data_IF_842526202844
#
_entry.id   IF_842526202844
#
_cell.length_a   1.000
_cell.length_b   1.000
_cell.length_c   1.000
_cell.angle_alpha   90.00
_cell.angle_beta   90.00
_cell.angle_gamma   90.00
#
_symmetry.space_group_name_H-M   'P 1'
#
loop_
_entity.id
_entity.type
_entity.pdbx_description
1 polymer ?
#
# COMPACT_ATOMS: atom_id res chain seq x y z
N UNK A 1 31.12 -47.13 -18.99
CA UNK A 1 30.24 -46.42 -19.16
C UNK A 1 30.00 -45.03 -18.69
N UNK A 2 29.89 -44.27 -19.62
CA UNK A 2 29.53 -42.75 -18.47
C UNK A 2 28.22 -42.89 -18.41
N UNK A 3 27.18 -43.26 -17.35
CA UNK A 3 25.64 -42.74 -17.18
C UNK A 3 25.94 -41.49 -16.80
N UNK A 4 25.70 -40.93 -18.15
CA UNK A 4 25.23 -39.21 -17.78
C UNK A 4 23.79 -39.82 -16.61
N UNK A 5 24.24 -38.72 -15.25
CA UNK A 5 23.36 -38.75 -14.39
C UNK A 5 22.01 -37.61 -14.99
N UNK A 6 20.98 -38.02 -14.51
CA UNK A 6 19.59 -37.46 -15.16
C UNK A 6 20.24 -35.73 -14.13
N UNK A 7 19.59 -34.96 -15.02
CA UNK A 7 20.05 -33.18 -14.98
C UNK A 7 18.25 -32.60 -14.56
N UNK A 8 17.87 -32.34 -13.35
CA UNK A 8 17.12 -31.61 -12.73
C UNK A 8 16.56 -31.31 -13.96
N UNK A 9 14.71 -32.01 -13.85
CA UNK A 9 13.94 -30.99 -14.79
C UNK A 9 12.75 -29.74 -14.36
N UNK A 10 13.25 -29.37 -13.40
CA UNK A 10 13.07 -27.28 -12.93
C UNK A 10 13.50 -26.87 -14.09
N UNK A 11 12.23 -26.38 -14.63
CA UNK A 11 12.58 -25.52 -15.48
C UNK A 11 11.48 -24.34 -15.62
N UNK A 12 11.73 -22.75 -16.15
CA UNK A 12 10.77 -21.98 -16.11
C UNK A 12 11.12 -21.19 -17.26
N UNK A 13 9.84 -20.68 -18.43
CA UNK A 13 9.29 -20.69 -19.02
C UNK A 13 10.00 -19.40 -20.24
N UNK A 14 10.91 -20.32 -20.24
CA UNK A 14 12.28 -19.45 -21.10
C UNK A 14 13.73 -18.62 -20.35
N UNK A 15 14.27 -19.70 -20.47
CA UNK A 15 16.04 -19.50 -20.08
C UNK A 15 16.83 -19.87 -18.38
N UNK A 16 15.74 -20.30 -17.64
CA UNK A 16 16.08 -20.89 -16.41
C UNK A 16 15.65 -22.27 -16.26
N UNK A 17 17.01 -23.76 -16.59
CA UNK A 17 17.13 -24.62 -16.41
C UNK A 17 18.02 -24.80 -15.02
N UNK A 18 17.70 -25.35 -14.32
CA UNK A 18 18.45 -26.60 -13.41
C UNK A 18 19.73 -27.49 -13.79
N UNK A 19 20.53 -27.07 -13.57
CA UNK A 19 21.77 -28.15 -14.09
C UNK A 19 22.26 -28.93 -13.40
N UNK A 20 21.70 -29.06 -11.60
CA UNK A 20 22.07 -30.03 -10.79
C UNK A 20 21.77 -30.85 -11.02
N UNK A 21 22.19 -32.68 -10.78
CA UNK A 21 22.17 -34.09 -10.13
C UNK A 21 20.61 -34.25 -9.98
N UNK A 22 19.95 -34.50 -10.75
CA UNK A 22 18.23 -35.00 -10.09
C UNK A 22 18.14 -36.16 -9.75
N UNK A 23 17.52 -36.08 -8.47
CA UNK A 23 17.02 -37.81 -7.24
C UNK A 23 16.38 -38.18 -8.25
N UNK A 24 16.05 -39.56 -7.37
CA UNK A 24 14.96 -40.26 -8.25
C UNK A 24 13.31 -39.39 -8.89
N UNK A 25 12.98 -38.44 -8.12
CA UNK A 25 11.94 -37.52 -8.47
C UNK A 25 12.31 -37.20 -10.01
N UNK A 26 12.89 -36.85 -10.13
CA UNK A 26 13.40 -35.87 -11.64
C UNK A 26 13.78 -34.74 -11.22
N UNK A 27 13.98 -34.37 -10.05
CA UNK A 27 14.31 -33.27 -9.66
C UNK A 27 15.46 -32.99 -8.37
N UNK A 28 16.32 -32.09 -8.50
CA UNK A 28 17.64 -31.83 -7.44
C UNK A 28 17.34 -31.63 -6.00
N UNK A 29 17.92 -31.99 -5.18
CA UNK A 29 17.71 -31.56 -3.91
C UNK A 29 16.95 -30.25 -3.26
N UNK A 30 17.47 -29.29 -3.79
CA UNK A 30 17.06 -28.10 -3.39
C UNK A 30 15.22 -28.17 -4.51
N UNK A 31 14.90 -28.33 -5.43
CA UNK A 31 13.57 -28.46 -6.10
C UNK A 31 12.97 -29.30 -6.11
N UNK A 32 13.15 -30.25 -5.23
CA UNK A 32 12.14 -31.32 -5.36
C UNK A 32 10.89 -30.93 -3.62
N UNK A 33 9.90 -30.96 -4.00
CA UNK A 33 9.18 -30.73 -2.85
C UNK A 33 8.89 -31.69 -1.64
N UNK A 34 9.10 -32.80 -1.94
CA UNK A 34 9.13 -33.89 -1.32
C UNK A 34 9.63 -33.92 -0.30
N UNK A 35 11.11 -33.81 -0.07
CA UNK A 35 12.05 -33.62 0.37
C UNK A 35 11.99 -31.75 1.41
N UNK A 36 11.58 -32.52 2.46
CA UNK A 36 11.77 -31.71 3.73
C UNK A 36 13.38 -31.30 3.86
N UNK A 37 14.04 -29.71 3.71
CA UNK A 37 15.59 -29.23 4.27
C UNK A 37 15.43 -29.02 5.95
N UNK A 38 15.42 -29.89 6.48
CA UNK A 38 15.25 -29.35 7.93
C UNK A 38 16.52 -30.48 8.23
N UNK A 39 17.73 -30.96 7.63
CA UNK A 39 19.01 -31.37 8.22
C UNK A 39 19.85 -30.21 8.88
N UNK A 40 20.77 -30.47 9.70
CA UNK A 40 21.66 -29.49 10.55
C UNK A 40 22.11 -28.82 9.40
N UNK A 41 23.19 -29.97 8.54
CA UNK A 41 23.94 -28.85 7.39
C UNK A 41 23.29 -28.26 6.18
N UNK A 42 21.75 -28.35 6.17
CA UNK A 42 21.10 -27.72 5.51
C UNK A 42 21.67 -26.58 5.05
N UNK A 43 21.56 -25.58 5.77
CA UNK A 43 21.60 -24.48 6.17
C UNK A 43 22.81 -24.07 5.40
N UNK A 44 24.28 -24.71 5.70
CA UNK A 44 25.49 -24.36 5.35
C UNK A 44 25.51 -24.81 3.45
N UNK A 45 25.02 -25.68 3.30
CA UNK A 45 24.63 -26.17 1.97
C UNK A 45 24.15 -25.49 0.82
N UNK A 46 22.60 -24.98 1.65
CA UNK A 46 22.23 -23.69 0.28
C UNK A 46 23.24 -22.57 0.67
N UNK A 47 23.73 -22.27 2.22
CA UNK A 47 24.41 -20.84 1.56
C UNK A 47 25.74 -21.02 0.54
N UNK A 48 26.45 -22.25 0.67
CA UNK A 48 27.16 -22.73 -0.39
C UNK A 48 26.79 -23.14 -1.62
N UNK A 49 25.26 -23.14 -2.00
CA UNK A 49 24.61 -23.55 -3.32
C UNK A 49 24.51 -22.10 -3.46
N UNK A 50 24.21 -21.11 -2.45
CA UNK A 50 23.66 -19.65 -3.35
C UNK A 50 25.60 -18.84 -4.06
N UNK A 51 25.88 -19.14 -2.60
CA UNK A 51 27.34 -18.70 -3.43
C UNK A 51 28.31 -19.46 -4.64
N UNK A 52 27.83 -20.47 -4.47
CA UNK A 52 28.56 -21.48 -5.91
C UNK A 52 27.57 -20.62 -7.17
N UNK A 53 26.75 -19.93 -7.33
CA UNK A 53 25.60 -19.48 -8.80
C UNK A 53 24.61 -20.55 -8.33
N UNK A 54 24.08 -21.39 -7.68
CA UNK A 54 23.07 -22.31 -7.77
C UNK A 54 21.83 -22.16 -8.02
N UNK A 55 21.24 -22.42 -8.65
CA UNK A 55 19.60 -22.02 -9.14
C UNK A 55 18.46 -22.05 -7.91
N UNK A 56 18.37 -20.99 -7.44
CA UNK A 56 17.56 -20.44 -6.21
C UNK A 56 16.21 -20.51 -6.82
N UNK A 57 15.82 -20.09 -7.68
CA UNK A 57 14.45 -20.08 -8.60
C UNK A 57 13.60 -21.23 -8.36
N UNK A 58 12.29 -21.17 -7.42
CA UNK A 58 11.94 -21.73 -7.63
C UNK A 58 12.15 -23.18 -6.65
N UNK A 59 13.37 -22.61 -5.37
CA UNK A 59 13.59 -24.02 -4.38
C UNK A 59 12.32 -24.26 -3.55
N UNK A 60 12.35 -25.00 -3.41
CA UNK A 60 11.60 -26.33 -1.78
C UNK A 60 12.01 -26.11 -0.91
N UNK A 61 12.07 -24.76 0.00
CA UNK A 61 12.40 -24.67 1.22
C UNK A 61 11.14 -24.95 2.23
N UNK A 62 10.31 -26.10 2.15
CA UNK A 62 9.04 -25.91 2.89
C UNK A 62 9.32 -26.59 4.45
N UNK A 63 9.28 -25.74 5.52
CA UNK A 63 9.35 -26.52 6.73
C UNK A 63 10.80 -26.36 6.81
N UNK A 64 11.67 -25.69 6.14
CA UNK A 64 13.42 -25.78 6.41
C UNK A 64 14.05 -25.11 7.83
N UNK A 65 14.78 -25.50 8.40
CA UNK A 65 15.18 -25.19 9.53
C UNK A 65 16.66 -24.07 8.82
N UNK A 66 16.83 -22.54 8.74
CA UNK A 66 17.28 -21.75 8.06
C UNK A 66 17.35 -20.77 9.32
N UNK A 67 17.67 -20.98 10.60
CA UNK A 67 17.70 -19.75 11.65
C UNK A 67 19.13 -19.28 11.40
N UNK A 68 19.02 -17.91 11.49
CA UNK A 68 20.41 -17.27 11.06
C UNK A 68 21.41 -17.80 9.85
N UNK A 69 20.32 -17.90 8.81
CA UNK A 69 20.90 -18.00 7.23
C UNK A 69 21.63 -16.95 6.49
N UNK A 70 23.12 -16.55 6.04
CA UNK A 70 23.21 -16.09 5.31
C UNK A 70 23.05 -15.78 3.54
N UNK A 71 22.20 -15.23 3.32
CA UNK A 71 22.09 -15.04 1.80
C UNK A 71 21.85 -13.64 1.25
N UNK A 72 23.18 -13.23 1.63
CA UNK A 72 23.26 -11.55 1.60
C UNK A 72 24.55 -12.07 0.08
N UNK A 73 24.46 -11.29 -0.80
CA UNK A 73 25.66 -11.17 -2.14
C UNK A 73 26.74 -9.78 -1.41
N UNK A 74 27.08 -10.45 -0.65
CA UNK A 74 28.72 -9.23 -0.01
C UNK A 74 28.94 -8.26 -1.09
N UNK A 75 29.33 -9.12 -2.90
CA UNK A 75 30.46 -8.18 -3.83
C UNK A 75 29.38 -7.83 -4.87
N UNK A 76 27.84 -7.87 -4.46
CA UNK A 76 27.47 -7.19 -5.69
C UNK A 76 25.96 -6.57 -5.32
N UNK A 77 25.82 -5.37 -5.94
CA UNK A 77 24.68 -4.28 -6.11
C UNK A 77 23.13 -5.39 -6.15
N UNK A 78 23.23 -6.21 -6.51
CA UNK A 78 21.98 -7.06 -6.66
C UNK A 78 22.36 -8.39 -5.58
N UNK A 79 20.85 -8.78 -4.40
CA UNK A 79 20.92 -10.07 -3.82
C UNK A 79 21.04 -11.08 -4.43
N UNK A 80 20.41 -12.22 -4.22
CA UNK A 80 20.14 -13.74 -4.91
C UNK A 80 18.81 -13.39 -5.42
N UNK A 81 18.48 -14.54 -6.49
CA UNK A 81 17.17 -14.41 -6.99
C UNK A 81 16.56 -15.65 -6.59
N UNK A 82 15.81 -15.59 -6.01
CA UNK A 82 14.85 -16.76 -5.09
C UNK A 82 13.27 -16.15 -5.79
N UNK A 83 12.87 -15.96 -6.98
CA UNK A 83 11.74 -16.01 -7.70
C UNK A 83 10.94 -17.29 -7.52
N UNK A 84 9.76 -17.56 -6.99
CA UNK A 84 8.86 -18.76 -7.16
C UNK A 84 9.46 -19.56 -6.04
N UNK A 85 10.24 -19.00 -5.44
CA UNK A 85 10.98 -19.49 -4.03
C UNK A 85 9.59 -20.20 -2.91
N UNK A 86 9.61 -21.80 -2.31
CA UNK A 86 8.50 -22.15 -1.63
C UNK A 86 8.98 -21.70 -0.34
N UNK A 87 9.02 -21.31 0.47
CA UNK A 87 9.33 -20.95 2.11
C UNK A 87 8.28 -21.24 3.21
N UNK A 88 7.30 -22.10 2.66
CA UNK A 88 5.93 -22.19 3.88
C UNK A 88 6.47 -22.64 4.96
N UNK A 89 6.11 -22.55 6.46
CA UNK A 89 6.58 -22.53 7.54
C UNK A 89 8.15 -22.35 8.01
N UNK A 90 8.71 -22.17 6.91
CA UNK A 90 10.32 -21.70 6.83
C UNK A 90 10.93 -21.39 8.27
N UNK A 91 11.66 -21.42 8.99
CA UNK A 91 12.43 -20.95 10.20
C UNK A 91 13.57 -20.04 9.38
N UNK A 92 13.34 -18.60 9.63
CA UNK A 92 14.38 -17.79 8.83
C UNK A 92 14.53 -16.65 10.07
N UNK A 93 14.34 -17.18 11.68
CA UNK A 93 14.61 -16.11 12.51
C UNK A 93 16.19 -15.91 12.30
N UNK A 94 16.47 -14.60 12.95
CA UNK A 94 17.86 -13.61 12.49
C UNK A 94 18.31 -14.09 10.65
N UNK A 95 17.86 -14.25 9.95
CA UNK A 95 18.39 -14.27 8.61
C UNK A 95 18.93 -13.31 8.11
N UNK A 96 19.68 -13.67 7.15
CA UNK A 96 20.48 -12.36 6.62
C UNK A 96 20.45 -12.04 4.76
N UNK A 97 19.17 -11.50 4.31
CA UNK A 97 18.40 -11.47 3.28
C UNK A 97 18.40 -10.35 2.39
N UNK A 98 19.40 -9.55 3.15
CA UNK A 98 19.09 -8.18 2.13
C UNK A 98 19.47 -7.98 0.72
N UNK A 99 18.29 -7.16 0.17
CA UNK A 99 18.68 -7.29 -1.32
C UNK A 99 18.22 -8.52 -2.13
N UNK A 100 17.13 -9.88 -1.03
CA UNK A 100 16.84 -10.83 -2.09
C UNK A 100 15.52 -10.48 -2.96
N UNK A 101 15.57 -10.86 -4.30
CA UNK A 101 14.47 -10.74 -4.50
C UNK A 101 13.85 -12.74 -4.93
N UNK A 102 12.26 -12.12 -3.65
CA UNK A 102 11.59 -13.31 -3.54
C UNK A 102 9.98 -13.08 -4.61
N UNK A 103 10.43 -12.31 -5.50
CA UNK A 103 9.39 -12.16 -6.65
C UNK A 103 8.29 -13.25 -6.52
N UNK A 104 6.93 -13.62 -6.66
CA UNK A 104 6.31 -14.87 -7.07
C UNK A 104 6.34 -15.72 -6.20
N UNK A 105 7.29 -15.69 -4.78
CA UNK A 105 7.71 -16.72 -3.81
C UNK A 105 6.27 -17.10 -2.81
N UNK A 106 6.39 -17.55 -2.17
CA UNK A 106 5.47 -18.25 -0.97
C UNK A 106 6.02 -18.13 0.42
N UNK A 107 6.40 -17.02 1.07
CA UNK A 107 6.34 -16.93 2.52
C UNK A 107 4.93 -17.64 3.70
N UNK A 108 4.49 -17.56 3.38
CA UNK A 108 3.14 -18.04 3.47
C UNK A 108 3.84 -18.90 5.35
N UNK A 109 3.36 -18.31 6.48
CA UNK A 109 3.56 -18.79 8.06
C UNK A 109 5.36 -18.94 7.91
N UNK A 110 5.92 -18.24 7.30
CA UNK A 110 7.13 -18.40 7.72
C UNK A 110 7.39 -17.81 8.80
N UNK A 111 8.66 -17.96 9.70
CA UNK A 111 8.94 -16.96 10.96
C UNK A 111 10.69 -16.10 10.49
N UNK A 112 9.99 -14.85 10.17
CA UNK A 112 11.11 -13.83 10.14
C UNK A 112 11.55 -13.33 11.60
N UNK A 113 11.67 -13.35 12.57
CA UNK A 113 11.83 -12.75 13.73
C UNK A 113 13.26 -12.24 13.55
N UNK A 114 13.18 -11.28 13.78
CA UNK A 114 14.96 -10.65 13.60
C UNK A 114 15.64 -10.89 12.24
N UNK A 115 15.20 -11.00 11.44
CA UNK A 115 15.59 -11.29 9.96
C UNK A 115 16.11 -9.93 9.15
N UNK A 116 16.68 -9.81 8.83
CA UNK A 116 17.02 -8.32 7.64
C UNK A 116 16.53 -8.81 6.15
N UNK A 117 15.53 -8.11 5.61
CA UNK A 117 15.39 -8.45 5.00
C UNK A 117 15.03 -6.80 3.63
N UNK A 118 15.68 -6.01 4.71
CA UNK A 118 15.95 -4.58 3.90
C UNK A 118 16.55 -4.61 2.20
N UNK A 119 15.52 -3.63 1.74
CA UNK A 119 15.65 -3.69 0.01
C UNK A 119 14.59 -4.96 -0.56
N UNK A 120 14.66 -5.75 0.04
CA UNK A 120 13.85 -7.49 -0.57
C UNK A 120 12.56 -6.93 -1.53
N UNK A 121 12.95 -7.69 -2.90
CA UNK A 121 11.73 -7.14 -3.47
C UNK A 121 10.25 -8.66 -2.82
N UNK A 122 9.93 -8.25 -2.49
CA UNK A 122 8.28 -9.10 -2.53
C UNK A 122 6.67 -8.71 -3.33
N UNK A 123 7.52 -8.64 -4.60
CA UNK A 123 6.49 -8.72 -5.21
C UNK A 123 5.72 -10.27 -5.54
N UNK A 124 4.33 -9.92 -5.73
CA UNK A 124 3.73 -10.95 -5.79
C UNK A 124 4.20 -12.39 -4.67
N UNK A 125 4.64 -11.65 -3.77
CA UNK A 125 4.71 -12.93 -2.61
C UNK A 125 3.73 -12.91 -2.04
N UNK A 126 3.19 -14.59 -1.23
CA UNK A 126 2.25 -14.80 -0.27
C UNK A 126 3.00 -14.53 0.81
N UNK A 127 2.53 -13.19 1.87
CA UNK A 127 2.95 -12.97 2.80
C UNK A 127 2.25 -13.19 4.16
N UNK A 128 1.09 -14.10 3.97
CA UNK A 128 0.11 -14.63 4.82
C UNK A 128 0.97 -15.73 5.83
N UNK A 129 0.17 -14.57 6.90
CA UNK A 129 0.92 -15.66 8.66
C UNK A 129 2.27 -15.51 9.00
N UNK A 130 3.17 -14.35 7.62
CA UNK A 130 4.48 -14.44 7.94
C UNK A 130 4.74 -13.58 10.18
N UNK A 131 6.28 -13.77 10.52
CA UNK A 131 6.26 -13.05 11.94
C UNK A 131 7.36 -12.50 11.85
N UNK A 132 6.83 -11.27 11.71
CA UNK A 132 7.86 -9.94 11.20
C UNK A 132 8.43 -9.12 12.85
N UNK A 133 8.32 -10.26 13.85
CA UNK A 133 8.31 -8.93 15.00
C UNK A 133 10.15 -8.76 14.98
N UNK A 134 10.60 -8.00 14.63
CA UNK A 134 11.99 -7.55 14.81
C UNK A 134 12.80 -7.54 13.75
N UNK A 135 12.49 -7.43 12.16
CA UNK A 135 12.00 -7.49 11.60
C UNK A 135 12.83 -6.63 10.43
N UNK A 136 13.68 -6.18 10.05
CA UNK A 136 13.83 -5.19 9.35
C UNK A 136 13.96 -5.02 7.82
N UNK A 137 12.47 -4.30 7.61
CA UNK A 137 11.76 -4.30 6.19
C UNK A 137 11.71 -2.72 5.85
N UNK A 138 12.86 -2.39 6.33
CA UNK A 138 13.07 -1.06 5.31
C UNK A 138 13.26 -1.22 4.34
N UNK A 139 12.89 -0.38 3.50
CA UNK A 139 13.02 0.04 1.62
C UNK A 139 12.52 -1.49 1.00
N UNK A 140 11.35 -2.52 1.58
CA UNK A 140 10.75 -3.62 0.87
C UNK A 140 10.26 -3.01 -0.20
N UNK A 141 10.04 -4.18 -1.26
CA UNK A 141 9.03 -3.78 -2.43
C UNK A 141 7.96 -4.61 -2.65
N UNK A 142 6.69 -4.26 -2.39
CA UNK A 142 5.91 -5.10 -2.35
C UNK A 142 5.25 -5.40 -3.09
N UNK A 143 5.11 -3.88 -4.25
CA UNK A 143 4.68 -3.32 -5.87
C UNK A 143 3.48 -2.53 -5.10
N UNK A 144 2.49 -2.52 -6.18
CA UNK A 144 1.55 -1.43 -6.01
C UNK A 144 0.37 -2.06 -4.88
N UNK A 145 0.19 -3.73 -5.09
CA UNK A 145 -0.72 -4.03 -4.05
C UNK A 145 -0.20 -5.40 -4.10
N UNK A 146 -0.27 -6.18 -2.79
CA UNK A 146 -0.01 -7.80 -2.57
C UNK A 146 -1.11 -8.85 -3.38
N UNK A 147 -0.03 -10.01 -3.49
CA UNK A 147 -0.98 -10.43 -4.41
C UNK A 147 -2.05 -11.02 -3.62
N UNK A 148 -2.59 -11.39 -2.82
CA UNK A 148 -3.69 -11.46 -1.79
C UNK A 148 -4.71 -9.93 -2.65
N UNK A 149 -4.25 -8.97 -2.35
CA UNK A 149 -5.43 -8.11 -3.02
C UNK A 149 -5.55 -8.19 -4.24
N UNK A 150 -4.52 -8.52 -5.36
CA UNK A 150 -4.94 -8.64 -6.59
C UNK A 150 -5.93 -9.93 -7.04
N UNK A 151 -5.68 -11.18 -5.99
CA UNK A 151 -6.67 -12.18 -6.37
C UNK A 151 -8.04 -11.98 -5.89
N UNK A 152 -8.00 -11.20 -4.35
CA UNK A 152 -9.17 -10.44 -4.11
C UNK A 152 -9.98 -9.39 -4.99
N UNK A 153 -9.68 -8.87 -6.02
CA UNK A 153 -10.03 -7.83 -7.09
C UNK A 153 -10.37 -8.32 -8.06
N UNK A 154 -9.87 -9.51 -8.46
CA UNK A 154 -9.95 -10.74 -9.88
C UNK A 154 -11.38 -11.66 -9.42
N UNK A 155 -11.41 -12.35 -8.13
CA UNK A 155 -12.42 -12.84 -7.60
C UNK A 155 -13.59 -11.77 -7.72
N UNK A 156 -13.57 -10.55 -7.28
CA UNK A 156 -14.78 -8.99 -6.99
C UNK A 156 -14.72 -8.93 -8.46
N UNK A 157 -14.01 -8.96 -9.47
CA UNK A 157 -14.78 -8.99 -10.94
C UNK A 157 -15.42 -9.97 -11.08
N UNK A 158 -15.00 -11.15 -11.16
CA UNK A 158 -15.58 -12.39 -11.23
C UNK A 158 -16.86 -13.21 -11.05
N UNK A 159 -17.44 -11.87 -10.22
CA UNK A 159 -18.32 -12.18 -8.91
C UNK A 159 -18.49 -13.36 -8.13
N UNK A 160 -16.96 -13.61 -8.01
CA UNK A 160 -17.00 -14.52 -6.44
C UNK A 160 -16.84 -14.11 -5.15
N UNK A 161 -18.04 -13.60 -4.96
CA UNK A 161 -18.65 -12.93 -3.83
C UNK A 161 -17.60 -13.69 -2.50
N UNK A 162 -17.74 -14.76 -1.88
CA UNK A 162 -17.33 -15.85 -0.80
C UNK A 162 -15.44 -15.41 -0.92
N UNK A 163 -15.06 -15.61 -2.30
CA UNK A 163 -13.71 -16.07 -2.24
C UNK A 163 -12.41 -14.64 -2.61
N UNK A 164 -13.68 -13.67 -3.10
CA UNK A 164 -13.36 -11.95 -2.62
C UNK A 164 -13.31 -11.55 -1.11
N UNK A 165 -13.91 -11.66 -0.28
CA UNK A 165 -14.24 -11.67 0.61
C UNK A 165 -13.11 -12.36 1.55
N UNK A 166 -12.84 -13.75 1.53
CA UNK A 166 -11.86 -14.25 1.71
C UNK A 166 -10.29 -13.52 1.97
N UNK A 167 -9.83 -13.44 0.38
CA UNK A 167 -8.84 -12.25 0.04
C UNK A 167 -8.32 -11.03 0.66
N UNK A 168 -10.03 -10.69 1.04
CA UNK A 168 -9.77 -9.14 1.67
C UNK A 168 -9.19 -9.09 2.65
N UNK A 169 -9.79 -10.48 3.44
CA UNK A 169 -9.34 -10.94 4.44
C UNK A 169 -8.03 -10.91 5.23
N UNK A 170 -7.79 -12.37 4.36
CA UNK A 170 -6.19 -12.43 4.57
C UNK A 170 -5.45 -11.14 4.14
N UNK A 171 -5.86 -10.10 2.67
CA UNK A 171 -4.90 -9.18 2.83
C UNK A 171 -4.85 -8.08 3.83
N UNK A 172 -6.07 -7.68 4.43
CA UNK A 172 -6.17 -6.95 5.66
C UNK A 172 -5.03 -6.81 6.79
N UNK A 173 -5.12 -8.91 7.30
CA UNK A 173 -4.07 -9.37 8.03
C UNK A 173 -2.92 -9.03 7.70
N UNK A 174 -1.97 -9.33 6.58
CA UNK A 174 -1.24 -8.95 5.84
C UNK A 174 -0.37 -7.59 5.70
N UNK A 175 -1.00 -6.12 5.40
CA UNK A 175 -1.44 -5.12 5.64
C UNK A 175 -1.03 -4.64 7.27
N UNK A 176 -1.90 -5.56 8.06
CA UNK A 176 -1.90 -5.47 9.59
C UNK A 176 -0.54 -5.64 9.70
N UNK A 177 -0.12 -6.88 9.88
CA UNK A 177 1.18 -7.04 10.21
C UNK A 177 2.30 -6.56 9.43
N UNK A 178 2.48 -5.86 8.67
CA UNK A 178 3.48 -5.09 7.76
C UNK A 178 3.19 -3.64 8.57
N UNK A 179 2.03 -3.25 8.94
CA UNK A 179 2.49 -2.12 9.56
C UNK A 179 2.64 -2.07 10.96
N UNK A 180 2.76 -3.15 11.60
CA UNK A 180 2.81 -3.29 12.82
C UNK A 180 4.58 -3.22 12.84
N UNK A 181 4.95 -3.99 12.03
CA UNK A 181 6.77 -4.28 12.04
C UNK A 181 6.88 -3.23 11.40
N UNK A 182 6.34 -2.23 10.43
CA UNK A 182 6.84 -0.89 10.43
C UNK A 182 6.65 0.31 11.80
N UNK A 183 5.64 -0.42 11.88
CA UNK A 183 5.49 1.20 13.25
C UNK A 183 6.83 0.83 14.53
N UNK A 184 7.10 -0.35 14.56
CA UNK A 184 8.30 -0.79 15.45
C UNK A 184 9.69 -0.50 14.92
N UNK A 185 9.70 -0.15 13.93
CA UNK A 185 11.44 0.08 13.02
C UNK A 185 11.37 1.48 13.19
N UNK A 186 10.19 2.27 13.45
CA UNK A 186 9.87 3.49 12.90
C UNK A 186 9.71 4.13 12.03
N UNK A 187 9.50 3.39 11.17
CA UNK A 187 8.83 3.40 9.45
C UNK A 187 8.01 4.46 9.02
N UNK A 188 7.56 5.24 9.91
CA UNK A 188 5.87 6.11 10.03
C UNK A 188 5.41 5.96 8.47
N UNK A 189 6.08 6.53 7.30
CA UNK A 189 5.63 6.62 6.37
C UNK A 189 5.25 5.53 5.60
N UNK A 190 5.92 4.14 5.54
CA UNK A 190 5.55 3.08 5.36
C UNK A 190 4.32 2.37 5.71
N UNK A 191 4.46 2.44 7.46
CA UNK A 191 3.36 2.31 8.65
C UNK A 191 2.20 2.91 8.33
N UNK A 192 2.01 4.41 7.92
CA UNK A 192 0.98 4.89 7.27
C UNK A 192 0.33 4.76 6.17
N UNK A 193 0.98 3.91 5.25
CA UNK A 193 0.61 3.84 3.72
C UNK A 193 0.03 2.45 3.96
N UNK A 194 0.60 1.28 4.58
CA UNK A 194 -0.23 0.41 5.15
C UNK A 194 -1.09 0.22 5.95
N UNK A 195 -1.69 1.15 7.30
CA UNK A 195 -2.54 1.19 7.47
C UNK A 195 -3.80 1.76 6.91
N UNK A 196 -3.80 2.61 5.81
CA UNK A 196 -4.40 3.18 4.84
C UNK A 196 -4.78 1.89 4.22
N UNK A 197 -3.54 0.66 3.65
CA UNK A 197 -4.31 -0.49 2.69
C UNK A 197 -5.55 -1.24 3.72
N UNK A 198 -4.75 -1.78 4.97
CA UNK A 198 -5.56 -2.23 5.68
C UNK A 198 -6.55 -1.59 5.75
N UNK A 199 -7.10 -0.45 5.92
CA UNK A 199 -8.46 0.33 6.26
C UNK A 199 -9.39 -0.04 5.10
N UNK A 200 -8.37 -0.09 3.95
CA UNK A 200 -9.37 -0.16 2.74
C UNK A 200 -9.35 -1.49 2.55
N UNK A 201 -8.95 -2.66 2.87
CA UNK A 201 -9.11 -3.98 3.06
C UNK A 201 -10.36 -4.40 3.58
N UNK A 202 -10.84 -3.58 4.93
CA UNK A 202 -11.67 -3.84 6.09
C UNK A 202 -12.81 -3.00 5.36
N UNK A 203 -13.06 -2.34 4.60
CA UNK A 203 -13.82 -1.47 4.05
C UNK A 203 -14.83 -2.32 2.50
N UNK A 204 -13.45 -3.52 2.02
CA UNK A 204 -14.06 -4.03 0.59
C UNK A 204 -14.58 -5.19 1.57
N UNK A 205 -14.47 -5.70 2.75
CA UNK A 205 -15.18 -6.85 3.34
C UNK A 205 -17.07 -6.50 3.94
N UNK A 206 -17.18 -5.04 3.63
CA UNK A 206 -18.16 -4.38 4.32
C UNK A 206 -19.69 -4.16 3.36
N UNK A 207 -20.50 -5.01 3.54
CA UNK A 207 -21.57 -4.88 2.43
C UNK A 207 -21.66 -3.35 1.41
N UNK A 208 -22.18 -3.38 -0.04
CA UNK A 208 -21.53 -2.59 -1.22
C UNK A 208 -22.48 -1.46 -0.32
N UNK A 209 -23.74 -1.19 -0.06
CA UNK A 209 -24.64 -0.50 0.48
C UNK A 209 -24.81 -0.16 2.02
N UNK A 210 -23.96 -0.78 2.72
CA UNK A 210 -23.93 -0.27 4.24
C UNK A 210 -23.45 0.90 4.34
N UNK A 211 -24.49 1.95 5.34
CA UNK A 211 -23.83 3.60 5.57
C UNK A 211 -22.55 3.61 6.01
N UNK A 212 -21.88 2.19 7.22
CA UNK A 212 -20.19 2.20 7.07
C UNK A 212 -19.62 2.36 6.36
N UNK A 213 -19.90 1.70 5.28
CA UNK A 213 -18.99 1.70 4.07
C UNK A 213 -18.92 2.95 3.42
N UNK A 214 -20.02 3.84 3.04
CA UNK A 214 -19.98 5.14 2.82
C UNK A 214 -19.34 6.17 3.55
N UNK A 215 -19.39 5.75 4.94
CA UNK A 215 -18.41 6.90 5.66
C UNK A 215 -17.50 6.50 5.68
N UNK A 216 -16.50 4.99 5.49
CA UNK A 216 -15.01 4.79 5.27
C UNK A 216 -14.52 5.28 4.04
N UNK A 217 -15.26 5.46 3.15
CA UNK A 217 -15.42 5.94 1.26
C UNK A 217 -15.12 7.18 1.76
N UNK A 218 -15.80 7.63 2.75
CA UNK A 218 -15.91 9.34 2.73
C UNK A 218 -14.23 9.72 3.15
N UNK A 219 -14.29 9.35 4.58
CA UNK A 219 -12.96 9.42 5.42
C UNK A 219 -12.06 8.95 4.76
N UNK A 220 -11.70 8.27 3.44
CA UNK A 220 -10.37 8.11 2.69
C UNK A 220 -10.34 9.06 1.78
N UNK A 221 -11.32 9.36 0.88
CA UNK A 221 -11.43 10.26 0.28
C UNK A 221 -10.78 11.84 0.44
N UNK A 222 -11.40 12.08 2.12
CA UNK A 222 -11.23 13.63 2.12
C UNK A 222 -9.70 13.46 3.13
N UNK A 223 -9.13 12.54 3.87
CA UNK A 223 -8.28 12.75 4.59
C UNK A 223 -7.05 11.42 4.38
N UNK A 224 -7.88 10.40 3.47
CA UNK A 224 -6.89 9.02 3.47
C UNK A 224 -7.06 8.67 4.82
N UNK A 225 -7.67 8.40 5.36
CA UNK A 225 -8.26 7.75 7.13
C UNK A 225 -7.21 8.64 8.08
N UNK A 226 -6.84 10.38 7.12
CA UNK A 226 -5.88 10.92 8.18
C UNK A 226 -4.33 10.62 8.07
N UNK A 227 -4.04 10.08 7.19
CA UNK A 227 -2.68 10.01 6.49
C UNK A 227 -2.45 10.75 5.93
N UNK A 228 -3.52 11.58 5.37
CA UNK A 228 -2.90 12.52 3.80
C UNK A 228 -3.67 13.66 3.89
N UNK A 229 -2.44 14.61 4.47
CA UNK A 229 -2.94 16.17 5.24
C UNK A 229 -3.19 17.06 3.58
N UNK A 230 -2.23 16.54 2.63
CA UNK A 230 -2.78 17.12 1.08
C UNK A 230 -3.76 16.81 0.67
N UNK A 231 -4.44 15.50 0.79
CA UNK A 231 -5.91 15.55 0.50
C UNK A 231 -7.03 16.43 0.90
N UNK A 232 -6.60 16.78 2.21
CA UNK A 232 -7.47 17.58 2.99
C UNK A 232 -7.62 19.23 2.11
N UNK A 233 -6.16 19.71 1.66
CA UNK A 233 -5.70 20.96 0.94
C UNK A 233 -7.09 21.01 -0.08
N UNK A 234 -6.52 19.92 -1.09
CA UNK A 234 -7.74 19.72 -2.37
C UNK A 234 -8.43 19.83 -1.91
N UNK A 235 -9.36 19.23 -1.16
CA UNK A 235 -10.65 18.82 -0.83
C UNK A 235 -11.03 20.71 -0.44
N UNK A 236 -10.41 21.19 0.19
CA UNK A 236 -10.64 22.55 1.02
C UNK A 236 -10.53 23.13 -0.54
N UNK A 237 -9.99 23.63 -1.49
CA UNK A 237 -9.74 24.25 -2.63
C UNK A 237 -10.83 23.97 -3.40
N UNK A 238 -11.35 22.55 -3.47
CA UNK A 238 -12.39 22.32 -4.32
C UNK A 238 -13.52 22.67 -3.89
N UNK A 239 -14.03 22.82 -2.51
CA UNK A 239 -14.83 23.18 -1.99
C UNK A 239 -14.86 24.85 -2.07
N UNK A 240 -14.26 25.80 -2.09
CA UNK A 240 -13.92 26.99 -2.10
C UNK A 240 -14.17 27.00 -3.55
N UNK A 241 -13.96 26.39 -4.70
CA UNK A 241 -14.06 26.84 -5.72
C UNK A 241 -15.29 26.75 -5.92
N UNK A 242 -16.00 25.45 -5.36
CA UNK A 242 -17.45 25.15 -5.71
C UNK A 242 -18.67 26.28 -5.30
N UNK A 243 -18.23 26.66 -3.84
CA UNK A 243 -19.06 27.71 -3.21
C UNK A 243 -18.82 28.92 -4.19
N UNK A 244 -17.66 29.31 -4.34
CA UNK A 244 -17.41 30.49 -4.97
C UNK A 244 -18.16 30.51 -6.61
N UNK A 245 -18.36 29.50 -7.19
CA UNK A 245 -19.19 29.15 -8.43
C UNK A 245 -20.49 29.52 -8.40
N UNK A 246 -21.16 28.74 -7.27
CA UNK A 246 -22.72 29.12 -6.25
C UNK A 246 -22.94 30.79 -6.21
N UNK A 247 -21.83 31.31 -5.72
CA UNK A 247 -22.18 32.69 -5.74
C UNK A 247 -21.97 33.80 -6.58
N UNK A 248 -21.72 32.84 -7.83
CA UNK A 248 -21.14 33.59 -8.79
C UNK A 248 -22.97 33.56 -9.12
N UNK A 249 -23.42 32.60 -9.58
CA UNK A 249 -24.91 32.59 -9.74
C UNK A 249 -25.63 33.14 -8.83
N UNK A 250 -25.89 33.26 -7.63
CA UNK A 250 -26.49 33.61 -6.40
C UNK A 250 -26.37 34.97 -6.21
N UNK A 251 -25.36 35.20 -6.51
CA UNK A 251 -25.10 36.77 -6.14
C UNK A 251 -24.33 37.24 -4.77
N UNK A 252 -23.61 38.05 -4.66
CA UNK A 252 -23.09 38.61 -3.69
C UNK A 252 -23.01 40.94 -3.56
N UNK A 253 -23.35 40.94 -2.66
CA UNK A 253 -23.75 42.52 -2.27
C UNK A 253 -22.26 43.04 -1.82
N UNK A 254 -21.79 43.83 -2.49
CA UNK A 254 -20.81 44.65 -2.45
C UNK A 254 -20.62 46.65 -2.60
N UNK A 255 -20.77 47.15 -1.66
CA UNK A 255 -21.05 48.67 -1.69
C UNK A 255 -22.95 49.31 -2.37
N UNK A 256 -23.70 48.25 -1.67
CA UNK A 256 -25.00 48.22 -1.66
C UNK A 256 -25.19 47.90 -3.78
N UNK A 257 -24.42 47.53 -4.64
CA UNK A 257 -24.57 47.00 -5.88
C UNK A 257 -24.27 45.22 -5.84
N UNK A 258 -25.56 44.81 -6.51
CA UNK A 258 -25.75 43.53 -6.70
C UNK A 258 -24.65 43.04 -8.11
N UNK A 259 -23.81 42.25 -7.44
CA UNK A 259 -22.65 41.18 -8.36
C UNK A 259 -23.10 40.00 -8.85
N UNK A 260 -23.79 39.77 -9.70
CA UNK A 260 -24.14 38.35 -9.75
C UNK A 260 -23.51 38.33 -11.38
N UNK A 261 -23.60 37.03 -11.65
CA UNK A 261 -23.36 36.84 -13.56
C UNK A 261 -24.73 36.76 -14.50
N UNK A 262 -24.17 38.41 -15.11
CA UNK A 262 -25.32 38.27 -16.25
C UNK A 262 -24.70 38.75 -17.50
N UNK A 263 -25.66 37.69 -18.39
CA UNK A 263 -25.15 37.69 -20.25
C UNK A 263 -24.66 38.67 -20.59
N UNK A 264 -25.13 39.98 -20.10
CA UNK A 264 -25.23 41.31 -20.86
C UNK A 264 -23.37 41.27 -20.48
N UNK A 265 -23.02 41.66 -19.45
CA UNK A 265 -21.81 41.98 -19.14
C UNK A 265 -20.42 41.03 -19.61
N UNK A 266 -19.03 41.98 -20.25
CA UNK A 266 -18.48 41.99 -20.61
C UNK A 266 -17.16 40.72 -19.85
N UNK A 267 -16.47 40.11 -20.81
CA UNK A 267 -15.88 38.62 -20.22
C UNK A 267 -15.14 39.38 -19.22
N UNK A 268 -14.42 40.12 -19.54
CA UNK A 268 -13.58 41.24 -18.23
C UNK A 268 -14.35 41.15 -16.96
N UNK A 269 -15.06 41.64 -16.84
CA UNK A 269 -16.32 41.85 -16.19
C UNK A 269 -16.43 41.02 -15.46
N UNK A 270 -16.97 40.12 -15.90
CA UNK A 270 -17.63 38.24 -15.37
C UNK A 270 -15.95 37.59 -14.69
N UNK A 271 -14.96 37.96 -15.38
CA UNK A 271 -13.85 37.47 -14.75
C UNK A 271 -13.48 37.78 -13.20
N UNK A 272 -13.61 39.23 -13.30
CA UNK A 272 -13.37 40.11 -12.23
C UNK A 272 -14.77 39.57 -10.88
N UNK A 273 -15.74 39.47 -11.02
CA UNK A 273 -16.86 39.02 -10.75
C UNK A 273 -16.56 37.98 -10.31
N UNK A 274 -16.32 36.57 -10.49
CA UNK A 274 -15.37 34.81 -9.90
C UNK A 274 -14.42 35.63 -9.19
N UNK A 275 -13.16 36.34 -9.48
CA UNK A 275 -12.31 36.36 -8.82
C UNK A 275 -12.61 36.97 -7.52
N UNK A 276 -13.92 37.81 -7.38
CA UNK A 276 -14.52 38.81 -6.10
C UNK A 276 -14.94 37.45 -5.50
N UNK A 277 -15.95 36.30 -5.85
CA UNK A 277 -16.89 35.18 -5.37
C UNK A 277 -15.44 34.03 -4.88
N UNK A 278 -14.39 34.18 -5.75
CA UNK A 278 -12.85 33.15 -4.86
C UNK A 278 -12.71 33.86 -4.01
N UNK A 279 -12.63 35.04 -3.63
CA UNK A 279 -11.51 35.73 -2.80
C UNK A 279 -12.80 35.61 -1.44
N UNK A 280 -14.08 36.19 -1.39
CA UNK A 280 -14.80 35.90 -0.99
C UNK A 280 -15.46 34.68 -0.14
N UNK A 281 -15.60 33.62 -0.64
CA UNK A 281 -15.42 32.05 -0.67
C UNK A 281 -14.04 31.63 0.44
N UNK A 282 -12.64 31.79 0.05
CA UNK A 282 -11.69 31.74 0.48
C UNK A 282 -11.69 32.21 2.03
N UNK A 283 -12.35 33.97 2.08
CA UNK A 283 -12.46 34.46 3.79
C UNK A 283 -13.39 33.62 4.44
N UNK A 284 -14.60 33.60 3.95
CA UNK A 284 -15.72 32.86 4.56
C UNK A 284 -15.16 31.09 5.10
N UNK A 285 -15.14 30.40 3.85
CA UNK A 285 -14.08 28.80 4.38
C UNK A 285 -12.76 29.10 5.79
N UNK A 286 -12.30 30.64 5.69
CA UNK A 286 -11.18 30.45 7.09
C UNK A 286 -11.90 31.14 8.22
N UNK A 287 -13.30 31.50 7.95
CA UNK A 287 -13.94 32.01 9.04
C UNK A 287 -13.14 33.57 9.71
N UNK A 288 -12.47 34.22 8.89
CA UNK A 288 -12.21 35.92 8.44
C UNK A 288 -13.35 36.85 8.95
N UNK A 289 -14.41 36.64 7.52
CA UNK A 289 -15.54 37.37 7.91
C UNK A 289 -14.89 38.76 7.27
N UNK A 290 -14.28 39.23 6.69
CA UNK A 290 -14.16 40.25 6.01
C UNK A 290 -15.62 41.44 5.54
N UNK A 291 -16.49 42.12 6.54
CA UNK A 291 -17.82 42.07 5.83
C UNK A 291 -17.94 43.76 4.85
N UNK A 292 -17.01 43.44 3.99
CA UNK A 292 -17.13 43.94 2.75
C UNK A 292 -18.16 43.48 1.78
N UNK A 293 -18.29 41.97 1.38
CA UNK A 293 -19.29 41.23 0.86
C UNK A 293 -20.69 40.85 1.46
N UNK A 294 -21.45 40.82 1.33
CA UNK A 294 -23.18 40.41 2.40
C UNK A 294 -23.28 39.54 1.35
N UNK A 295 -23.87 38.55 1.33
CA UNK A 295 -24.36 37.38 0.74
C UNK A 295 -26.07 37.59 0.73
N UNK A 296 -26.63 37.67 -0.13
CA UNK A 296 -28.13 37.68 -0.65
C UNK A 296 -28.93 36.52 -0.89
N UNK A 297 -29.88 36.33 -0.43
CA UNK A 297 -30.75 35.19 -1.05
C UNK A 297 -30.22 34.13 -0.51
N UNK A 298 -30.27 32.89 -1.37
CA UNK A 298 -29.48 31.69 -1.53
C UNK A 298 -27.93 31.35 -0.69
N UNK A 299 -27.50 32.64 -1.30
CA UNK A 299 -26.03 32.57 -0.91
C UNK A 299 -25.85 33.13 0.68
N UNK A 300 -26.79 33.17 1.49
CA UNK A 300 -26.25 32.87 2.99
C UNK A 300 -26.79 31.51 3.58
N UNK A 301 -27.32 30.51 2.58
CA UNK A 301 -27.23 29.13 3.23
C UNK A 301 -26.09 28.61 3.12
N UNK A 302 -25.59 29.04 1.61
CA UNK A 302 -24.15 28.26 0.94
C UNK A 302 -23.12 29.00 1.96
N UNK A 303 -22.68 30.35 2.58
CA UNK A 303 -22.10 31.09 3.09
C UNK A 303 -21.86 30.32 4.61
N UNK A 304 -23.05 29.91 5.22
CA UNK A 304 -23.15 29.27 6.27
C UNK A 304 -22.75 28.25 6.01
N UNK A 305 -23.02 27.03 5.25
CA UNK A 305 -22.20 26.01 5.11
C UNK A 305 -21.00 25.64 4.80
N UNK A 306 -20.73 26.67 3.98
CA UNK A 306 -19.29 26.88 4.08
C UNK A 306 -18.17 27.27 4.96
N UNK A 307 -18.59 28.26 5.71
CA UNK A 307 -17.81 28.43 6.80
C UNK A 307 -18.35 27.60 8.04
N UNK A 308 -18.74 26.97 8.07
CA UNK A 308 -18.75 25.77 8.83
C UNK A 308 -17.86 24.19 8.65
N UNK A 309 -18.13 23.79 7.13
CA UNK A 309 -17.60 23.02 6.80
C UNK A 309 -16.19 23.25 6.57
N UNK A 310 -15.54 24.68 6.81
CA UNK A 310 -14.50 25.48 6.52
C UNK A 310 -13.42 25.18 7.78
N UNK A 311 -14.33 25.82 8.93
CA UNK A 311 -13.90 25.41 10.44
C UNK A 311 -13.56 24.45 10.89
N UNK A 312 -14.35 23.07 9.92
CA UNK A 312 -14.30 21.66 10.50
C UNK A 312 -13.02 20.95 9.70
N UNK A 313 -12.53 21.63 8.25
CA UNK A 313 -11.70 21.26 7.78
C UNK A 313 -9.92 21.95 8.17
N UNK A 314 -10.59 22.70 8.59
CA UNK A 314 -9.12 23.57 8.95
C UNK A 314 -8.51 22.96 10.21
N UNK A 315 -9.54 22.51 11.06
CA UNK A 315 -9.52 21.29 12.41
C UNK A 315 -8.91 20.48 11.75
N UNK A 316 -9.80 19.40 11.35
CA UNK A 316 -9.26 18.10 10.70
C UNK A 316 -7.51 18.58 9.90
N UNK A 317 -7.70 19.19 9.11
CA UNK A 317 -5.88 19.43 8.78
C UNK A 317 -5.18 19.63 9.58
N UNK A 318 -5.33 20.30 10.99
CA UNK A 318 -4.06 20.55 12.07
C UNK A 318 -4.27 19.20 12.45
N UNK A 319 -5.00 18.05 13.11
CA UNK A 319 -5.29 17.18 13.80
C UNK A 319 -4.13 15.96 12.48
N UNK A 320 -5.17 15.97 11.09
CA UNK A 320 -4.09 15.39 10.60
C UNK A 320 -2.33 15.28 10.43
N UNK A 321 -2.20 16.58 10.24
CA UNK A 321 -1.04 17.12 10.04
C UNK A 321 -0.17 17.09 10.92
N UNK A 322 -0.83 17.37 12.48
CA UNK A 322 0.30 16.76 13.56
C UNK A 322 0.79 15.41 14.09
N UNK A 323 -0.80 15.04 13.54
CA UNK A 323 -0.38 13.40 13.52
C UNK A 323 0.95 12.75 12.81
N UNK A 324 0.92 13.60 11.85
CA UNK A 324 1.79 12.80 10.34
C UNK A 324 3.14 13.86 11.03
N UNK A 325 3.34 14.25 11.64
CA UNK A 325 5.00 15.46 11.97
C UNK A 325 5.19 14.23 13.77
N UNK A 326 3.88 14.24 14.38
CA UNK A 326 4.31 13.18 15.42
C UNK A 326 4.74 12.04 15.48
N UNK A 327 3.95 11.04 14.67
CA UNK A 327 4.51 10.17 14.10
C UNK A 327 6.14 9.86 13.79
#
# INVERSE_FOLDING_TARGET
MNQEKPTCCYHEDEGFSCHEVAEPSGLCYWHDPRIIKNKPDDKVRLEAFARTGGMLRGISLKRANLSGIDLVKHHSKTGFDMTHAELYRANLQGAHMFNLNLEHASLMKADLRDANVHCANLTNTNLLGVKWKGTKIENIYTGKQIKQERMAREADKLGEVEIALDYYEQSEEIYRDLRKAADREGLFAMAGHFMRKELIMRRHQMPKWSSTRIISKSIDLFCGYGEAPLRVIGFSMVLIFFCALCYFFTGLSYSNQIHQFNFSNNFEQNINLLLNCIYYSVVTFTTLGYGDFIPIGYSKAVAAIEAFTGSFTIALFVVVFVKKMNR
#
